data_IF_132451157537
#
_entry.id   IF_132451157537
#
_cell.length_a   1.000
_cell.length_b   1.000
_cell.length_c   1.000
_cell.angle_alpha   90.00
_cell.angle_beta   90.00
_cell.angle_gamma   90.00
#
_symmetry.space_group_name_H-M   'P 1'
#
loop_
_entity.id
_entity.type
_entity.pdbx_description
1 polymer ?
#
# COMPACT_ATOMS: atom_id res chain seq x y z
N UNK A 1 15.85 3.02 -0.04
CA UNK A 1 16.34 3.64 1.52
C UNK A 1 18.10 2.86 0.90
N UNK A 2 18.93 3.81 1.45
CA UNK A 2 20.24 2.99 1.92
C UNK A 2 20.64 1.96 2.76
N UNK A 3 20.16 2.56 3.86
CA UNK A 3 20.08 1.34 5.09
C UNK A 3 18.82 0.11 5.04
N UNK A 4 17.47 0.34 4.17
CA UNK A 4 16.80 -0.16 4.17
C UNK A 4 16.37 -0.56 2.52
N UNK A 5 16.36 -2.01 2.49
CA UNK A 5 16.03 -2.63 0.94
C UNK A 5 14.57 -2.42 1.03
N UNK A 6 14.17 -2.95 -0.63
CA UNK A 6 12.72 -2.59 -0.74
C UNK A 6 11.60 -3.67 0.37
N UNK A 7 10.61 -2.97 0.56
CA UNK A 7 9.54 -4.40 1.44
C UNK A 7 9.31 -5.47 0.30
N UNK A 8 8.93 -6.57 0.54
CA UNK A 8 8.58 -7.76 -0.04
C UNK A 8 6.54 -6.99 -0.59
N UNK A 9 6.43 -7.46 -1.46
CA UNK A 9 5.46 -6.84 -2.29
C UNK A 9 4.09 -6.69 -1.34
N UNK A 10 3.83 -8.20 -1.08
CA UNK A 10 2.98 -8.70 -0.12
C UNK A 10 2.86 -7.75 1.47
N UNK A 11 4.02 -7.12 1.84
CA UNK A 11 4.12 -6.54 2.95
C UNK A 11 3.72 -5.35 2.80
N UNK A 12 3.93 -4.68 1.54
CA UNK A 12 3.41 -3.39 1.02
C UNK A 12 1.93 -2.83 1.04
N UNK A 13 1.51 -4.25 0.61
CA UNK A 13 -0.48 -4.67 0.09
C UNK A 13 -0.43 -4.54 1.82
N UNK A 14 0.21 -5.58 2.86
CA UNK A 14 -0.99 -5.28 4.25
C UNK A 14 -0.67 -3.91 4.43
N UNK A 15 0.06 -3.48 4.46
CA UNK A 15 0.87 -1.92 5.32
C UNK A 15 -0.49 -1.01 4.66
N UNK A 16 -0.37 -1.23 3.54
CA UNK A 16 -1.76 0.30 2.67
C UNK A 16 -3.12 -0.19 3.20
N UNK A 17 -3.03 -1.62 2.83
CA UNK A 17 -4.58 -1.64 3.66
C UNK A 17 -4.79 -1.16 5.44
N UNK A 18 -3.73 -1.93 5.83
CA UNK A 18 -4.01 -1.61 7.63
C UNK A 18 -3.87 0.27 7.61
N UNK A 19 -3.56 1.31 6.90
CA UNK A 19 -3.56 2.16 7.17
C UNK A 19 -4.97 3.03 6.76
N UNK A 20 -5.55 2.04 5.86
CA UNK A 20 -6.64 2.63 4.92
C UNK A 20 -7.67 2.82 5.98
N UNK A 21 -8.04 4.67 6.16
CA UNK A 21 -8.91 5.09 7.11
C UNK A 21 -8.42 5.59 8.61
N UNK A 22 -6.92 5.36 8.40
CA UNK A 22 -6.24 6.29 9.31
C UNK A 22 -5.38 7.46 8.71
N UNK A 23 -4.57 6.55 7.97
CA UNK A 23 -3.60 7.52 7.24
C UNK A 23 -3.54 7.96 5.58
N UNK A 24 -4.48 6.56 5.45
CA UNK A 24 -4.86 6.82 3.86
C UNK A 24 -6.43 6.71 3.52
N UNK A 25 -7.07 7.88 2.57
CA UNK A 25 -8.50 7.49 2.00
C UNK A 25 -8.70 6.02 1.67
N UNK A 26 -9.69 5.88 2.55
CA UNK A 26 -10.39 4.19 1.73
C UNK A 26 -10.34 4.05 0.37
N UNK A 27 -11.34 5.16 -0.23
CA UNK A 27 -11.28 5.32 -1.82
C UNK A 27 -10.46 5.26 -2.60
N UNK A 28 -9.47 5.89 -2.09
CA UNK A 28 -7.69 6.20 -2.85
C UNK A 28 -7.10 5.14 -2.70
N UNK A 29 -6.99 4.00 -1.13
CA UNK A 29 -6.64 2.90 -1.23
C UNK A 29 -7.25 2.07 -2.62
N UNK A 30 -7.97 1.81 -2.31
CA UNK A 30 -9.28 1.03 -3.53
C UNK A 30 -8.93 1.37 -4.96
N UNK A 31 -9.02 2.29 -5.25
CA UNK A 31 -8.54 2.72 -6.35
C UNK A 31 -7.16 2.46 -6.81
N UNK A 32 -6.04 2.69 -6.01
CA UNK A 32 -4.77 2.48 -5.88
C UNK A 32 -3.95 1.26 -6.61
N UNK A 33 -5.33 0.25 -5.37
CA UNK A 33 -5.17 -1.59 -5.88
C UNK A 33 -5.83 -1.57 -7.40
N UNK A 34 -6.66 -1.27 -7.86
CA UNK A 34 -7.56 -1.70 -9.11
C UNK A 34 -6.25 -0.84 -10.18
N UNK A 35 -5.80 0.30 -9.92
CA UNK A 35 -4.36 0.48 -11.23
C UNK A 35 -3.17 -0.09 -11.00
N UNK A 36 -2.89 -0.85 -10.01
CA UNK A 36 -1.34 -1.34 -10.31
C UNK A 36 -1.38 -3.62 -9.84
N UNK A 37 -3.25 -3.90 -10.26
CA UNK A 37 -3.64 -4.97 -10.46
C UNK A 37 -3.60 -5.20 -12.33
N UNK A 38 -3.79 -4.19 -12.90
CA UNK A 38 -3.42 -4.02 -14.68
C UNK A 38 -2.55 -4.31 -14.81
#
# INVERSE_FOLDING_TARGET
>A
RPYRGPWEKERIVEYIQAESGKHFDPEIVTLFFQMISE
#
